data_IF_615430477966
#
_entry.id   IF_615430477966
#
_cell.length_a   1.000
_cell.length_b   1.000
_cell.length_c   1.000
_cell.angle_alpha   90.00
_cell.angle_beta   90.00
_cell.angle_gamma   90.00
#
_symmetry.space_group_name_H-M   'P 1'
#
loop_
_entity.id
_entity.type
_entity.pdbx_description
1 polymer ?
#
# COMPACT_ATOMS: atom_id res chain seq x y z
N UNK A 1 2.57 27.92 -4.67
CA UNK A 1 2.44 26.63 -5.41
C UNK A 1 2.45 25.83 -4.10
N UNK A 2 3.66 25.19 -3.33
CA UNK A 2 4.11 24.51 -2.75
C UNK A 2 3.29 24.51 -1.02
N UNK A 3 3.11 25.58 -0.98
CA UNK A 3 2.83 26.30 0.69
C UNK A 3 0.98 25.59 0.55
N UNK A 4 0.48 26.02 -0.66
CA UNK A 4 -1.07 25.24 -0.46
C UNK A 4 -1.26 23.76 -0.98
N UNK A 5 -0.71 22.86 -1.33
CA UNK A 5 0.09 22.01 -0.99
C UNK A 5 -0.09 21.42 0.36
N UNK A 6 1.09 21.54 1.34
CA UNK A 6 1.40 21.48 2.02
C UNK A 6 0.23 21.70 2.84
N UNK A 7 -0.78 23.07 2.94
CA UNK A 7 -1.29 23.14 3.81
C UNK A 7 -3.18 22.11 3.75
N UNK A 8 -2.90 21.50 2.54
CA UNK A 8 -4.23 20.68 1.85
C UNK A 8 -3.65 19.13 2.38
N UNK A 9 -2.47 18.73 2.45
CA UNK A 9 -2.36 17.63 3.32
C UNK A 9 -2.05 17.50 4.92
N UNK A 10 -1.89 18.81 5.02
CA UNK A 10 -2.17 19.03 6.80
C UNK A 10 -3.22 18.87 7.14
N UNK A 11 -4.18 19.46 6.17
CA UNK A 11 -6.02 19.50 6.35
C UNK A 11 -6.48 17.98 6.36
N UNK A 12 -5.90 17.03 5.46
CA UNK A 12 -6.24 15.90 5.44
C UNK A 12 -5.97 14.91 6.64
N UNK A 13 -4.44 15.38 7.08
CA UNK A 13 -4.24 14.28 8.07
C UNK A 13 -4.82 14.93 9.04
N UNK A 14 -5.21 16.11 9.68
CA UNK A 14 -6.53 16.25 10.94
C UNK A 14 -7.78 15.48 10.49
N UNK A 15 -8.08 15.60 9.43
CA UNK A 15 -9.67 15.09 9.11
C UNK A 15 -9.20 13.41 9.88
N UNK A 16 -8.53 12.30 9.03
CA UNK A 16 -7.74 11.23 9.13
C UNK A 16 -7.92 11.30 10.60
N UNK A 17 -7.21 12.09 11.42
CA UNK A 17 -6.87 11.61 12.46
C UNK A 17 -8.24 12.11 13.68
N UNK A 18 -9.47 12.85 13.07
CA UNK A 18 -10.61 13.46 13.51
C UNK A 18 -11.52 12.27 13.48
N UNK A 19 -11.48 11.46 12.17
CA UNK A 19 -12.28 10.16 11.76
C UNK A 19 -11.65 8.93 13.05
N UNK A 20 -10.65 8.84 12.82
CA UNK A 20 -10.45 7.78 13.67
C UNK A 20 -10.23 7.74 15.47
N UNK A 21 -10.17 8.86 15.90
CA UNK A 21 -11.01 9.50 17.02
C UNK A 21 -12.34 8.90 17.32
N UNK A 22 -12.85 9.32 16.09
CA UNK A 22 -14.21 9.56 16.43
C UNK A 22 -15.02 7.69 15.91
N UNK A 23 -14.29 7.37 15.04
CA UNK A 23 -14.51 5.92 14.80
C UNK A 23 -13.52 4.90 14.24
N UNK A 24 -12.69 5.00 15.43
CA UNK A 24 -11.86 3.58 15.33
C UNK A 24 -11.98 2.07 14.90
N UNK A 25 -13.15 1.68 14.89
CA UNK A 25 -13.52 0.66 14.09
C UNK A 25 -13.76 0.92 12.80
N UNK A 26 -14.44 1.90 12.28
CA UNK A 26 -14.56 2.06 10.60
C UNK A 26 -13.26 2.58 10.08
N UNK A 27 -12.47 2.84 10.69
CA UNK A 27 -11.34 3.41 10.52
C UNK A 27 -10.20 2.22 10.08
N UNK A 28 -9.99 1.01 11.58
CA UNK A 28 -9.42 -0.05 11.15
C UNK A 28 -10.05 -1.02 9.73
N UNK A 29 -11.61 -0.57 9.62
CA UNK A 29 -12.02 -1.19 8.03
C UNK A 29 -11.25 -0.88 7.59
N UNK A 30 -11.54 0.49 7.01
CA UNK A 30 -10.74 1.27 5.83
C UNK A 30 -9.24 1.05 6.21
N UNK A 31 -8.54 0.79 7.08
CA UNK A 31 -7.27 0.27 6.98
C UNK A 31 -7.15 -1.36 6.68
N UNK A 32 -8.23 -2.19 7.05
CA UNK A 32 -8.13 -3.48 6.56
C UNK A 32 -8.67 -3.64 4.59
N UNK A 33 -9.46 -2.67 4.54
CA UNK A 33 -9.61 -2.65 2.88
C UNK A 33 -8.10 -2.44 2.22
N UNK A 34 -7.98 -1.09 2.43
CA UNK A 34 -6.35 -0.91 2.07
C UNK A 34 -5.66 -2.08 1.66
N UNK A 35 -5.36 -2.87 2.86
CA UNK A 35 -4.74 -4.39 2.90
C UNK A 35 -4.94 -4.73 1.99
N UNK A 36 -6.31 -5.36 1.45
CA UNK A 36 -6.98 -6.44 0.63
C UNK A 36 -6.72 -5.75 -0.60
N UNK A 37 -6.72 -4.42 -1.13
CA UNK A 37 -6.63 -4.07 -2.02
C UNK A 37 -5.07 -3.86 -2.70
N UNK A 38 -4.07 -3.81 -1.88
CA UNK A 38 -2.93 -4.25 -2.31
C UNK A 38 -2.58 -5.28 -2.54
N UNK A 39 -3.34 -6.47 -1.62
CA UNK A 39 -3.07 -8.26 -1.59
C UNK A 39 -3.76 -8.56 -3.18
N UNK A 40 -4.80 -7.90 -3.59
CA UNK A 40 -5.38 -7.96 -5.30
C UNK A 40 -4.10 -7.86 -5.94
N UNK A 41 -3.99 -6.93 -5.88
CA UNK A 41 -2.75 -5.98 -6.64
C UNK A 41 -1.57 -6.72 -6.91
N UNK A 42 -1.22 -7.78 -5.46
CA UNK A 42 -0.06 -8.65 -5.46
C UNK A 42 -0.58 -10.05 -6.05
N UNK A 43 -2.14 -10.34 -5.94
CA UNK A 43 -2.27 -11.85 -6.59
C UNK A 43 -2.42 -11.63 -7.95
N UNK A 44 -2.75 -10.29 -8.57
CA UNK A 44 -2.80 -10.57 -10.07
C UNK A 44 -1.27 -10.65 -10.63
N UNK A 45 -0.65 -9.55 -10.00
CA UNK A 45 0.89 -10.22 -10.74
C UNK A 45 1.86 -11.28 -10.56
N UNK A 46 1.61 -12.10 -9.15
CA UNK A 46 2.05 -13.10 -8.97
C UNK A 46 1.17 -14.20 -10.62
N UNK A 47 -0.16 -14.03 -10.35
CA UNK A 47 -0.79 -14.79 -11.60
C UNK A 47 -0.43 -15.03 -12.49
N UNK A 48 0.27 -13.62 -13.21
CA UNK A 48 0.56 -13.04 -14.50
C UNK A 48 2.06 -13.93 -14.83
N UNK A 49 2.91 -13.41 -13.25
CA UNK A 49 4.54 -13.48 -13.42
C UNK A 49 4.95 -14.95 -12.85
N UNK A 50 3.78 -15.61 -13.17
CA UNK A 50 4.37 -17.35 -12.35
C UNK A 50 4.22 -17.72 -14.14
N UNK A 51 3.40 -18.04 -15.13
CA UNK A 51 3.71 -18.66 -15.64
C UNK A 51 5.02 -18.01 -17.05
N UNK A 52 4.94 -16.44 -17.21
CA UNK A 52 6.16 -16.20 -17.40
C UNK A 52 7.54 -16.52 -17.35
N UNK A 53 7.74 -16.71 -15.67
CA UNK A 53 8.58 -16.85 -14.72
C UNK A 53 9.09 -18.83 -14.93
N UNK A 54 8.13 -19.65 -15.39
CA UNK A 54 8.83 -20.97 -15.80
C UNK A 54 9.17 -21.11 -17.02
N UNK A 55 9.03 -20.32 -17.70
CA UNK A 55 9.04 -20.66 -19.30
C UNK A 55 10.49 -19.75 -19.44
N UNK A 56 10.99 -19.09 -18.27
CA UNK A 56 12.28 -17.78 -18.22
C UNK A 56 12.17 -17.03 -18.94
N UNK A 57 10.72 -15.60 -19.25
CA UNK A 57 10.79 -15.07 -19.75
C UNK A 57 11.59 -14.13 -19.46
N UNK A 58 12.05 -13.33 -20.17
CA UNK A 58 12.61 -11.53 -19.54
C UNK A 58 12.03 -10.43 -19.68
N UNK A 59 10.64 -10.59 -19.54
CA UNK A 59 10.12 -9.48 -19.32
C UNK A 59 9.10 -9.78 -18.37
N UNK A 60 8.79 -10.84 -17.39
CA UNK A 60 8.41 -11.30 -16.04
C UNK A 60 8.05 -9.85 -15.33
N UNK A 61 9.78 -8.91 -14.31
CA UNK A 61 9.44 -7.89 -14.08
C UNK A 61 8.87 -6.85 -14.63
N UNK A 62 8.62 -6.65 -15.97
CA UNK A 62 8.13 -5.84 -16.63
C UNK A 62 5.91 -5.72 -16.44
N UNK A 63 6.44 -7.18 -16.61
CA UNK A 63 4.99 -7.22 -17.18
C UNK A 63 3.80 -6.98 -15.14
N UNK A 64 4.54 -7.60 -14.74
CA UNK A 64 4.37 -7.48 -12.77
C UNK A 64 4.35 -6.00 -12.59
N UNK A 65 5.41 -4.99 -13.23
CA UNK A 65 5.17 -3.88 -12.73
C UNK A 65 3.92 -2.91 -13.12
N UNK A 66 4.25 -3.09 -14.84
CA UNK A 66 2.68 -2.51 -15.08
C UNK A 66 1.50 -3.11 -14.68
N UNK A 67 1.30 -3.72 -14.40
CA UNK A 67 0.00 -4.53 -13.49
C UNK A 67 -0.15 -3.77 -12.08
N UNK A 68 0.98 -3.66 -11.66
CA UNK A 68 0.50 -3.57 -10.46
C UNK A 68 0.21 -2.45 -10.23
N UNK A 69 -0.25 -1.64 -11.30
CA UNK A 69 -1.26 -0.18 -10.91
C UNK A 69 -2.50 -0.33 -10.31
N UNK A 70 -2.63 -0.92 -10.80
CA UNK A 70 -4.28 -1.51 -10.12
C UNK A 70 -4.29 -1.21 -8.19
N UNK A 71 -3.24 -1.94 -7.90
CA UNK A 71 -3.45 -2.09 -6.25
C UNK A 71 -3.15 -0.53 -5.75
N UNK A 72 -2.87 0.49 -6.18
CA UNK A 72 -2.71 2.00 -5.53
C UNK A 72 -3.99 2.49 -6.02
N UNK A 73 -4.60 2.61 -7.31
CA UNK A 73 -5.53 2.46 -7.85
C UNK A 73 -6.73 2.13 -7.30
N UNK A 74 -7.02 1.14 -6.87
CA UNK A 74 -7.85 0.68 -6.02
C UNK A 74 -7.76 1.74 -4.33
N UNK A 75 -7.06 1.09 -3.52
CA UNK A 75 -6.66 2.39 -2.52
C UNK A 75 -6.87 3.91 -2.65
N UNK A 76 -6.55 4.49 -3.54
CA UNK A 76 -6.89 6.03 -3.87
C UNK A 76 -8.66 6.31 -4.24
N UNK A 77 -9.34 5.43 -4.86
CA UNK A 77 -10.12 5.18 -5.56
C UNK A 77 -11.43 4.95 -4.65
N UNK A 78 -10.96 3.93 -4.13
CA UNK A 78 -12.51 3.43 -3.28
C UNK A 78 -12.32 4.08 -1.85
N UNK A 79 -11.17 4.70 -1.64
CA UNK A 79 -10.85 5.26 -0.48
C UNK A 79 -10.74 4.67 0.84
N UNK A 80 -9.56 4.06 1.32
CA UNK A 80 -9.24 3.41 1.73
C UNK A 80 -8.28 4.13 2.67
N UNK A 81 -7.56 3.73 3.91
CA UNK A 81 -6.47 3.76 5.07
C UNK A 81 -5.12 3.57 4.60
N UNK A 82 -4.00 3.79 4.05
CA UNK A 82 -3.04 3.27 3.66
C UNK A 82 -1.86 3.36 4.40
N UNK A 83 -1.08 3.12 5.17
CA UNK A 83 -0.07 3.05 6.28
C UNK A 83 1.15 3.68 5.15
N UNK A 84 1.50 3.21 3.87
CA UNK A 84 2.78 3.44 3.51
C UNK A 84 1.76 4.97 2.46
N UNK A 85 1.08 5.47 2.32
CA UNK A 85 0.76 7.27 2.20
C UNK A 85 0.20 7.40 3.24
N UNK A 86 0.11 7.28 4.39
CA UNK A 86 0.20 7.70 5.72
C UNK A 86 1.32 8.03 6.65
N UNK A 87 2.18 7.75 6.14
CA UNK A 87 3.86 8.04 6.32
C UNK A 87 4.10 9.83 5.74
N UNK A 88 3.74 9.84 4.66
CA UNK A 88 3.66 11.49 3.56
C UNK A 88 2.76 12.23 4.48
N UNK A 89 1.39 11.59 4.55
CA UNK A 89 0.17 12.64 5.31
C UNK A 89 0.47 12.90 6.93
N UNK A 90 1.05 12.04 7.84
CA UNK A 90 1.40 12.12 9.03
C UNK A 90 2.63 12.93 9.15
N UNK A 91 3.43 12.56 8.13
CA UNK A 91 4.85 13.58 8.85
C UNK A 91 4.83 15.39 8.13
N UNK A 92 3.97 15.51 6.89
CA UNK A 92 3.23 16.73 7.02
C UNK A 92 2.51 17.26 8.39
N UNK A 93 1.78 16.20 8.94
CA UNK A 93 0.44 16.87 9.76
C UNK A 93 1.66 17.39 11.03
N UNK A 94 2.92 16.32 10.98
CA UNK A 94 3.64 16.78 12.31
C UNK A 94 4.52 18.28 12.32
N UNK A 95 4.72 17.80 10.70
CA UNK A 95 5.55 19.71 10.31
C UNK A 95 4.83 20.83 10.57
N UNK A 96 3.46 20.29 10.43
CA UNK A 96 2.49 21.75 10.15
C UNK A 96 1.91 21.74 11.41
N UNK A 97 2.25 20.69 12.60
CA UNK A 97 1.49 20.96 14.10
C UNK A 97 0.35 20.78 13.58
N UNK A 98 -0.37 20.02 12.64
CA UNK A 98 -1.85 20.12 12.42
C UNK A 98 -2.37 18.88 13.56
N UNK A 99 -0.93 17.38 13.53
CA UNK A 99 -0.96 16.57 14.57
C UNK A 99 0.15 16.71 15.48
N UNK A 100 0.54 16.32 16.71
CA UNK A 100 1.37 15.65 17.61
C UNK A 100 1.76 14.69 16.65
N UNK A 101 3.31 14.49 17.33
CA UNK A 101 3.93 13.29 17.06
C UNK A 101 3.51 12.08 17.30
N UNK A 102 3.00 11.82 18.63
CA UNK A 102 1.91 10.99 19.33
C UNK A 102 0.93 10.57 18.47
N UNK A 103 -0.11 11.55 17.94
CA UNK A 103 -0.97 11.82 17.03
C UNK A 103 -0.40 10.79 15.40
N UNK A 104 0.56 11.20 14.87
CA UNK A 104 1.30 10.77 14.01
C UNK A 104 1.58 8.67 14.27
N UNK A 105 2.44 9.13 15.19
CA UNK A 105 2.57 7.56 15.46
C UNK A 105 1.59 6.45 15.33
N UNK A 106 0.39 7.05 16.03
CA UNK A 106 -0.32 6.19 16.49
C UNK A 106 -1.23 5.99 15.42
N UNK A 107 -1.68 7.39 14.77
CA UNK A 107 -2.77 6.90 13.05
C UNK A 107 -1.75 5.70 12.06
N UNK A 108 -0.20 5.71 12.43
CA UNK A 108 0.56 5.12 11.54
C UNK A 108 0.36 3.55 11.79
N UNK A 109 0.63 3.46 13.52
CA UNK A 109 0.28 1.94 14.11
C UNK A 109 -1.03 1.70 13.70
N UNK A 110 -2.52 2.71 13.69
CA UNK A 110 -3.57 1.94 13.34
C UNK A 110 -3.65 1.38 12.41
N UNK A 111 -3.13 2.32 11.48
CA UNK A 111 -3.31 1.78 9.68
C UNK A 111 -2.80 0.51 9.15
N UNK A 112 -1.61 0.41 10.08
CA UNK A 112 -1.01 -0.68 9.41
C UNK A 112 -1.12 -1.93 10.15
N UNK A 113 -1.84 -1.86 11.33
CA UNK A 113 -2.52 -3.08 11.95
C UNK A 113 -3.60 -3.90 11.07
N UNK A 114 -4.29 -3.15 10.36
CA UNK A 114 -5.32 -2.68 9.47
C UNK A 114 -4.89 -3.64 8.49
N UNK A 115 -3.72 -2.95 7.62
CA UNK A 115 -3.16 -3.35 6.58
C UNK A 115 -3.25 -4.97 6.62
N UNK A 116 -2.17 -5.35 7.60
CA UNK A 116 -1.75 -6.28 7.90
C UNK A 116 -3.28 -7.23 8.24
N UNK A 117 -4.20 -7.00 8.66
CA UNK A 117 -5.18 -7.47 9.18
C UNK A 117 -5.99 -8.30 7.68
N UNK A 118 -6.35 -7.23 7.03
CA UNK A 118 -6.75 -7.14 5.48
C UNK A 118 -5.97 -8.00 4.56
N UNK A 119 -4.57 -7.86 4.26
CA UNK A 119 -3.83 -8.91 4.04
C UNK A 119 -3.75 -9.77 3.77
N UNK A 120 -3.83 -10.63 5.34
CA UNK A 120 -3.96 -11.54 6.18
C UNK A 120 -5.45 -12.18 5.71
N UNK A 121 -6.34 -11.39 5.59
CA UNK A 121 -7.47 -12.11 5.38
C UNK A 121 -7.94 -12.09 4.53
N UNK A 122 -7.17 -11.87 3.64
CA UNK A 122 -7.04 -12.48 1.66
C UNK A 122 -6.30 -13.19 1.64
N UNK A 123 -5.00 -13.32 2.12
CA UNK A 123 -4.61 -14.58 2.34
C UNK A 123 -5.59 -15.74 2.44
N UNK A 124 -6.11 -15.63 3.60
CA UNK A 124 -6.70 -16.76 3.71
C UNK A 124 -7.95 -17.24 2.62
N UNK A 125 -8.54 -16.25 2.27
CA UNK A 125 -9.77 -16.43 1.37
C UNK A 125 -8.54 -16.86 0.15
N UNK A 126 -7.77 -16.51 -0.39
CA UNK A 126 -6.86 -17.05 -1.39
C UNK A 126 -6.13 -18.35 -1.59
N UNK A 127 -6.22 -19.24 -0.32
CA UNK A 127 -5.76 -20.16 0.18
C UNK A 127 -7.22 -21.34 0.19
N UNK A 128 -8.22 -20.75 0.86
CA UNK A 128 -9.20 -21.60 0.58
C UNK A 128 -10.16 -21.57 -0.64
N UNK A 129 -9.68 -20.91 -1.50
CA UNK A 129 -10.55 -20.72 -2.71
C UNK A 129 -9.52 -21.88 -3.67
N UNK A 130 -8.05 -22.27 -3.51
CA UNK A 130 -7.10 -23.16 -3.88
C UNK A 130 -6.75 -22.46 -5.59
N UNK A 131 -6.90 -20.83 -5.62
CA UNK A 131 -6.37 -20.34 -7.00
C UNK A 131 -4.60 -20.34 -7.14
N UNK A 132 -4.12 -20.61 -5.79
CA UNK A 132 -2.58 -20.85 -5.93
C UNK A 132 -2.37 -21.72 -5.20
N UNK A 133 -3.41 -23.09 -4.81
CA UNK A 133 -3.13 -24.15 -4.75
C UNK A 133 -1.67 -24.88 -5.54
N UNK A 134 -1.79 -24.34 -6.33
CA UNK A 134 -0.32 -25.49 -7.12
C UNK A 134 0.06 -24.72 -8.29
N UNK A 135 1.37 -25.17 -9.02
CA UNK A 135 1.53 -24.17 -10.14
C UNK A 135 2.65 -23.06 -10.39
N UNK A 136 2.78 -22.62 -11.64
CA UNK A 136 4.26 -21.67 -11.77
C UNK A 136 4.07 -20.48 -10.87
N UNK A 137 2.80 -19.87 -10.20
CA UNK A 137 2.37 -19.08 -9.66
C UNK A 137 2.52 -19.42 -8.29
N UNK A 138 2.09 -20.38 -7.29
CA UNK A 138 2.66 -20.51 -6.55
C UNK A 138 4.48 -20.40 -5.82
N UNK A 139 4.59 -21.63 -7.29
CA UNK A 139 6.46 -21.66 -7.32
C UNK A 139 6.83 -20.43 -6.86
N UNK A 140 6.56 -19.44 -7.93
CA UNK A 140 6.82 -18.23 -8.03
C UNK A 140 6.80 -17.45 -6.22
N UNK A 141 5.40 -17.30 -5.86
CA UNK A 141 5.33 -16.94 -4.60
C UNK A 141 6.06 -17.01 -3.61
N UNK A 142 6.17 -18.64 -3.49
CA UNK A 142 7.12 -19.07 -2.32
C UNK A 142 8.75 -18.77 -2.62
N UNK A 143 9.22 -18.75 -4.14
CA UNK A 143 10.72 -18.15 -4.04
C UNK A 143 10.77 -16.81 -3.85
N UNK A 144 9.82 -15.94 -4.22
CA UNK A 144 10.00 -14.45 -3.97
C UNK A 144 9.78 -14.47 -2.27
N UNK A 145 9.05 -14.62 -1.76
CA UNK A 145 8.46 -15.02 -0.26
C UNK A 145 10.09 -15.28 0.39
N UNK A 146 10.69 -16.57 0.12
CA UNK A 146 12.05 -17.05 0.49
C UNK A 146 12.90 -15.70 -0.09
N UNK A 147 13.42 -15.62 -1.09
CA UNK A 147 14.26 -14.58 -1.05
C UNK A 147 14.02 -13.01 0.08
N UNK A 148 12.83 -12.25 -0.20
CA UNK A 148 12.47 -11.57 0.49
C UNK A 148 12.93 -11.64 2.36
N UNK A 149 12.51 -12.69 2.92
CA UNK A 149 12.64 -13.12 3.85
C UNK A 149 14.18 -13.26 4.18
N UNK A 150 15.55 -13.67 3.49
CA UNK A 150 16.51 -14.05 3.48
C UNK A 150 17.56 -12.59 3.34
N UNK A 151 16.95 -11.61 2.79
CA UNK A 151 17.95 -10.13 2.41
C UNK A 151 18.11 -9.88 3.55
N UNK A 152 19.41 -9.08 3.88
CA UNK A 152 20.30 -8.29 4.67
C UNK A 152 19.26 -7.09 5.06
N UNK A 153 18.90 -6.71 6.21
CA UNK A 153 18.22 -5.58 6.83
C UNK A 153 18.42 -4.58 6.11
N UNK A 154 19.94 -3.97 5.48
CA UNK A 154 19.79 -2.92 5.23
C UNK A 154 19.91 -2.48 3.68
N UNK A 155 19.59 -3.77 3.03
CA UNK A 155 18.72 -4.01 1.72
C UNK A 155 17.51 -3.82 2.02
N UNK A 156 17.04 -4.35 2.73
CA UNK A 156 15.42 -4.19 2.74
C UNK A 156 15.13 -2.78 3.42
N UNK A 157 16.05 -1.95 4.33
CA UNK A 157 15.90 -0.68 4.34
C UNK A 157 15.97 0.62 3.16
N UNK A 158 16.73 0.09 2.46
CA UNK A 158 16.93 0.77 1.53
C UNK A 158 16.19 0.61 0.14
N UNK A 159 15.63 -0.51 -0.07
CA UNK A 159 14.64 -0.88 -0.85
C UNK A 159 13.03 -0.20 -0.67
N UNK A 160 13.05 -0.21 0.88
CA UNK A 160 11.84 0.28 1.42
C UNK A 160 11.58 1.79 1.18
N UNK A 161 12.73 2.71 1.32
CA UNK A 161 12.89 4.08 0.88
C UNK A 161 12.57 4.54 0.13
N UNK A 162 12.94 3.22 -1.35
CA UNK A 162 12.42 3.65 -2.83
C UNK A 162 11.38 3.69 -2.98
N UNK A 163 10.85 2.33 -2.23
CA UNK A 163 8.96 2.20 -1.98
C UNK A 163 8.62 2.95 -1.99
N UNK A 164 8.53 3.56 -1.07
CA UNK A 164 7.83 4.63 -0.16
C UNK A 164 8.26 5.97 -0.97
N UNK A 165 9.06 6.15 -1.17
CA UNK A 165 9.33 7.62 -2.19
C UNK A 165 7.89 7.26 -3.20
N UNK A 166 8.22 6.87 -4.26
CA UNK A 166 7.47 6.61 -5.46
C UNK A 166 5.67 6.50 -4.77
N UNK A 167 5.38 5.74 -3.69
CA UNK A 167 4.10 5.61 -2.92
C UNK A 167 3.63 7.07 -2.43
N UNK A 168 4.70 7.60 -1.64
CA UNK A 168 4.25 9.01 -1.48
C UNK A 168 4.07 10.32 -2.31
N UNK A 169 4.93 9.85 -3.55
CA UNK A 169 4.70 11.02 -4.76
C UNK A 169 3.34 10.60 -5.34
N UNK A 170 2.89 9.13 -5.75
CA UNK A 170 2.23 9.19 -6.24
C UNK A 170 0.57 10.08 -5.21
N UNK A 171 0.44 9.69 -4.20
CA UNK A 171 -0.59 10.22 -3.67
C UNK A 171 -0.85 11.60 -3.70
N UNK A 172 0.83 12.37 -3.01
CA UNK A 172 1.08 13.77 -3.53
C UNK A 172 0.27 14.43 -4.97
N UNK A 173 1.11 13.71 -6.01
CA UNK A 173 0.10 13.94 -7.09
C UNK A 173 -1.56 13.73 -7.54
N UNK A 174 -1.96 12.73 -6.76
CA UNK A 174 -3.03 12.38 -6.77
C UNK A 174 -4.17 14.15 -6.28
N UNK A 175 -3.22 14.46 -4.93
CA UNK A 175 -3.63 15.50 -4.88
C UNK A 175 -3.87 16.71 -5.11
N UNK A 176 -2.98 16.58 -6.38
CA UNK A 176 -2.67 17.97 -7.14
C UNK A 176 -3.61 17.99 -8.38
N UNK A 177 -4.39 16.90 -8.47
CA UNK A 177 -5.17 17.05 -9.83
C UNK A 177 -6.57 16.69 -9.37
N UNK A 178 -7.44 17.54 -9.84
CA UNK A 178 -8.83 17.34 -9.85
C UNK A 178 -9.61 16.10 -10.98
N UNK A 179 -9.00 15.82 -12.09
CA UNK A 179 -8.87 14.95 -13.21
C UNK A 179 -9.13 13.37 -13.12
N UNK A 180 -9.81 12.47 -12.78
CA UNK A 180 -9.53 11.30 -12.12
C UNK A 180 -8.98 10.36 -12.84
N UNK A 181 -8.98 10.59 -14.44
CA UNK A 181 -8.11 10.12 -15.35
C UNK A 181 -6.45 10.02 -15.11
N UNK A 182 -6.10 11.37 -14.83
CA UNK A 182 -4.54 11.61 -14.07
C UNK A 182 -3.98 11.07 -13.27
N UNK A 183 -4.72 10.74 -12.22
CA UNK A 183 -4.49 10.31 -11.07
C UNK A 183 -4.50 8.69 -11.26
#
# INVERSE_FOLDING_TARGET
>A
MHTADHERIAGVAAKKWMFLEQAPGGYFILSSLAGIYLGFGIALIFSLGGPLAAVGSPVVKLVMGVSFGIALTLVIFAGSELFTGNNLIGAIGGLSRSLSWTQVIQLNAWSWFGNLAGSMGLAWLIVESGVFAKGPSADLIEKVAAVKMSLPAWELFVRGILCNWLICLAVWMTGRTTNDTAK
#
